data_IF_491901051396
#
_entry.id   IF_491901051396
#
_cell.length_a   1.000
_cell.length_b   1.000
_cell.length_c   1.000
_cell.angle_alpha   90.00
_cell.angle_beta   90.00
_cell.angle_gamma   90.00
#
_symmetry.space_group_name_H-M   'P 1'
#
loop_
_entity.id
_entity.type
_entity.pdbx_description
1 polymer ?
#
# COMPACT_ATOMS: atom_id res chain seq x y z
N UNK A 1 15.74 -5.56 34.67
CA UNK A 1 15.69 -5.45 35.95
C UNK A 1 14.52 -5.41 36.45
N UNK A 2 13.51 -6.35 37.06
CA UNK A 2 12.08 -5.73 37.31
C UNK A 2 11.71 -4.84 38.12
N UNK A 3 11.52 -3.72 37.28
CA UNK A 3 11.11 -2.44 38.57
C UNK A 3 9.94 -3.12 39.69
N UNK A 4 10.13 -3.94 40.36
CA UNK A 4 8.99 -4.85 41.10
C UNK A 4 8.19 -3.67 41.96
N UNK A 5 7.10 -3.05 41.79
CA UNK A 5 6.53 -2.60 42.86
C UNK A 5 5.82 -2.89 44.10
N UNK A 6 6.23 -2.07 45.34
CA UNK A 6 6.42 -2.26 46.58
C UNK A 6 5.19 -3.34 47.13
N UNK A 7 3.94 -2.82 46.44
CA UNK A 7 2.59 -3.76 46.42
C UNK A 7 2.84 -5.34 45.74
N UNK A 8 3.46 -5.16 44.53
CA UNK A 8 3.59 -6.79 44.08
C UNK A 8 5.08 -7.11 44.95
N UNK A 9 5.73 -6.62 45.37
CA UNK A 9 6.77 -7.41 46.48
C UNK A 9 6.10 -7.90 47.53
N UNK A 10 5.26 -7.30 48.07
CA UNK A 10 4.22 -7.78 49.37
C UNK A 10 2.90 -8.67 48.96
N UNK A 11 2.73 -8.61 47.53
CA UNK A 11 1.65 -9.64 47.10
C UNK A 11 0.69 -9.21 47.15
N UNK A 12 0.09 -7.37 47.01
CA UNK A 12 -1.45 -7.17 47.74
C UNK A 12 -1.43 -5.97 46.97
N UNK A 13 -2.82 -5.68 46.62
CA UNK A 13 -3.56 -4.89 45.57
C UNK A 13 -2.84 -3.18 45.93
N UNK A 14 -2.68 -2.97 45.35
CA UNK A 14 -2.32 -1.00 45.52
C UNK A 14 -3.78 -0.48 46.10
N UNK A 15 -4.64 -1.07 46.20
CA UNK A 15 -6.15 -0.45 47.15
C UNK A 15 -5.68 -1.45 48.56
N UNK A 16 -5.02 -2.50 48.87
CA UNK A 16 -5.36 -2.80 49.88
C UNK A 16 -4.73 -1.96 51.31
N UNK A 17 -5.53 -2.56 52.14
CA UNK A 17 -5.83 -1.74 53.84
C UNK A 17 -4.46 -1.85 54.35
N UNK A 18 -4.55 -0.89 55.48
CA UNK A 18 -2.91 -1.32 55.97
C UNK A 18 -3.02 -2.31 56.85
N UNK A 19 -4.23 -3.46 57.71
CA UNK A 19 -4.09 -4.73 57.67
C UNK A 19 -3.82 -5.52 57.00
N UNK A 20 -4.40 -5.42 55.71
CA UNK A 20 -3.87 -6.19 55.28
C UNK A 20 -2.01 -6.33 54.48
N UNK A 21 -1.67 -5.02 54.25
CA UNK A 21 -0.06 -5.28 54.40
C UNK A 21 0.67 -5.39 55.32
N UNK A 22 -0.43 -5.33 56.87
CA UNK A 22 0.76 -6.10 58.15
C UNK A 22 0.44 -6.94 57.94
N UNK A 23 -0.60 -8.20 57.62
CA UNK A 23 -0.71 -9.63 57.51
C UNK A 23 0.10 -10.31 56.28
N UNK A 24 0.27 -9.52 55.09
CA UNK A 24 0.99 -10.14 53.72
C UNK A 24 2.75 -9.70 54.59
N UNK A 25 3.22 -9.30 54.95
CA UNK A 25 4.48 -8.43 55.30
C UNK A 25 4.62 -10.35 56.36
N UNK A 26 3.24 -9.79 57.66
CA UNK A 26 4.17 -11.02 58.43
C UNK A 26 4.11 -12.59 57.72
N UNK A 27 3.05 -12.92 56.86
CA UNK A 27 3.63 -13.95 56.33
C UNK A 27 4.55 -13.75 55.31
N UNK A 28 5.20 -12.84 54.44
CA UNK A 28 6.48 -13.14 53.78
C UNK A 28 7.39 -12.81 54.50
N UNK A 29 7.81 -12.55 55.67
CA UNK A 29 8.42 -12.77 56.58
C UNK A 29 9.04 -13.72 57.50
N UNK A 30 8.17 -14.83 57.63
CA UNK A 30 8.07 -15.98 58.37
C UNK A 30 8.62 -17.08 57.41
N UNK A 31 8.03 -16.52 55.46
CA UNK A 31 8.57 -17.35 54.66
C UNK A 31 9.77 -17.29 54.37
N UNK A 32 10.53 -16.29 54.36
CA UNK A 32 11.79 -15.97 54.16
C UNK A 32 13.12 -15.75 54.51
N UNK A 33 12.40 -15.93 56.04
CA UNK A 33 13.00 -15.52 57.59
C UNK A 33 14.29 -16.72 57.70
N UNK A 34 15.48 -16.19 57.54
CA UNK A 34 16.97 -16.56 56.98
C UNK A 34 17.02 -18.21 58.40
N UNK A 35 16.65 -18.26 59.46
CA UNK A 35 16.33 -19.25 60.69
C UNK A 35 14.98 -19.91 60.18
N UNK A 36 14.18 -20.05 59.14
CA UNK A 36 13.34 -20.30 58.89
C UNK A 36 13.64 -21.46 58.10
N UNK A 37 13.74 -23.19 58.67
CA UNK A 37 14.08 -24.34 57.67
C UNK A 37 13.71 -24.85 56.39
N UNK A 38 12.54 -23.50 56.57
CA UNK A 38 11.85 -23.61 54.55
C UNK A 38 12.67 -23.70 53.51
N UNK A 39 12.80 -24.41 52.32
CA UNK A 39 13.29 -24.23 51.17
C UNK A 39 13.06 -22.96 50.87
N UNK A 40 12.24 -21.95 51.24
CA UNK A 40 11.75 -20.79 50.44
C UNK A 40 12.38 -19.54 51.42
N UNK A 41 13.67 -19.93 52.48
CA UNK A 41 14.42 -19.06 52.76
C UNK A 41 15.10 -18.43 51.88
N UNK A 42 15.04 -16.98 51.96
CA UNK A 42 15.94 -15.94 50.50
C UNK A 42 15.96 -14.68 51.38
N UNK A 43 17.52 -14.47 51.83
CA UNK A 43 18.07 -13.05 52.50
C UNK A 43 17.39 -11.87 51.41
N UNK A 44 17.70 -12.51 50.12
CA UNK A 44 17.27 -10.92 48.60
C UNK A 44 15.94 -10.32 49.41
N UNK A 45 14.71 -12.01 48.97
CA UNK A 45 13.68 -11.29 49.14
C UNK A 45 13.46 -10.67 50.94
N UNK A 46 13.79 -11.26 51.56
CA UNK A 46 13.68 -10.60 53.08
C UNK A 46 13.82 -9.36 52.66
N UNK A 47 14.39 -9.10 52.25
CA UNK A 47 15.61 -7.58 52.27
C UNK A 47 14.14 -6.51 51.50
N UNK A 48 13.67 -6.80 50.40
CA UNK A 48 13.11 -6.66 49.34
C UNK A 48 11.18 -6.42 50.40
N UNK A 49 11.29 -7.03 51.04
CA UNK A 49 9.62 -7.30 51.54
C UNK A 49 9.56 -6.14 52.94
N UNK A 50 10.89 -6.31 53.30
CA UNK A 50 11.40 -5.12 54.38
C UNK A 50 11.03 -3.85 53.88
N UNK A 51 12.04 -3.76 52.71
CA UNK A 51 11.97 -2.35 52.41
C UNK A 51 10.45 -1.72 51.82
N UNK A 52 9.82 -2.70 50.98
CA UNK A 52 8.33 -2.60 50.78
C UNK A 52 7.36 -1.97 51.91
N UNK A 53 7.47 -3.41 52.82
CA UNK A 53 6.87 -2.16 54.35
C UNK A 53 6.77 -1.23 54.91
N UNK A 54 8.36 -0.96 54.91
CA UNK A 54 8.73 0.63 55.12
C UNK A 54 8.21 1.24 54.70
N UNK A 55 8.04 1.52 53.37
CA UNK A 55 7.28 2.69 52.78
C UNK A 55 5.71 2.14 52.65
N UNK A 56 4.95 1.15 52.34
CA UNK A 56 3.32 1.74 52.48
C UNK A 56 2.97 1.21 53.69
N UNK A 57 3.65 0.64 54.93
CA UNK A 57 2.79 0.57 56.36
C UNK A 57 2.40 2.17 56.56
N UNK A 58 3.31 3.21 56.13
CA UNK A 58 3.42 4.78 56.80
C UNK A 58 2.54 5.47 56.01
N UNK A 59 1.12 5.95 56.37
CA UNK A 59 0.26 6.51 55.29
C UNK A 59 0.96 7.62 54.62
N UNK A 60 1.60 8.83 55.47
CA UNK A 60 2.43 9.71 54.74
C UNK A 60 3.56 9.31 53.38
N UNK A 61 4.09 8.24 53.91
CA UNK A 61 5.34 7.43 52.62
C UNK A 61 5.10 6.63 51.97
N UNK A 62 3.55 5.81 52.37
CA UNK A 62 2.89 5.12 50.93
C UNK A 62 1.99 6.81 49.93
N UNK A 63 1.39 7.22 50.57
CA UNK A 63 1.02 8.97 49.43
C UNK A 63 2.22 9.04 48.88
N UNK A 64 2.98 9.73 49.17
CA UNK A 64 4.09 10.25 48.37
C UNK A 64 4.64 9.11 47.66
N UNK A 65 4.80 7.65 47.40
CA UNK A 65 5.26 6.54 46.71
C UNK A 65 4.29 6.57 45.88
N UNK A 66 2.64 6.53 45.83
CA UNK A 66 1.56 6.26 44.77
C UNK A 66 1.69 7.54 43.72
N UNK A 67 2.12 8.67 44.44
CA UNK A 67 2.17 10.36 44.06
C UNK A 67 3.12 10.33 42.90
N UNK A 68 4.75 9.72 42.96
CA UNK A 68 5.62 9.93 42.20
C UNK A 68 5.32 8.78 41.27
N UNK A 69 4.35 7.12 41.79
CA UNK A 69 4.39 6.48 40.26
C UNK A 69 3.61 6.72 39.62
N UNK A 70 1.95 7.60 40.07
CA UNK A 70 1.19 7.84 39.10
C UNK A 70 2.07 8.80 38.00
N UNK A 71 2.69 9.72 38.90
CA UNK A 71 2.88 10.80 37.84
C UNK A 71 4.43 9.94 36.68
N UNK A 72 4.96 9.02 37.08
CA UNK A 72 5.64 8.78 36.08
C UNK A 72 4.69 7.79 35.42
N UNK A 73 3.54 7.15 35.62
CA UNK A 73 2.91 6.42 34.85
C UNK A 73 2.57 7.20 34.15
N UNK A 74 1.91 8.48 34.33
CA UNK A 74 1.21 9.60 33.40
C UNK A 74 2.01 10.12 32.19
N UNK A 75 3.12 10.06 32.85
CA UNK A 75 4.35 10.42 31.51
C UNK A 75 4.61 10.02 30.67
N UNK A 76 4.71 8.28 30.80
CA UNK A 76 5.34 7.24 29.99
C UNK A 76 3.60 7.31 29.16
N UNK A 77 2.68 7.10 29.49
CA UNK A 77 1.57 7.32 28.81
C UNK A 77 1.15 8.33 27.72
N UNK A 78 1.90 9.33 28.24
CA UNK A 78 1.73 10.70 27.25
C UNK A 78 2.60 10.70 26.22
N UNK A 79 4.02 9.83 26.55
CA UNK A 79 5.14 10.02 25.72
C UNK A 79 4.43 8.81 24.82
N UNK A 80 4.31 7.60 25.32
CA UNK A 80 3.50 6.47 24.10
C UNK A 80 2.21 6.83 23.46
N UNK A 81 1.57 7.67 23.57
CA UNK A 81 0.72 8.29 23.19
C UNK A 81 1.13 9.33 21.67
N UNK A 82 1.74 10.44 22.28
CA UNK A 82 2.45 11.13 20.95
C UNK A 82 3.47 10.21 20.12
N UNK A 83 4.33 9.01 20.41
CA UNK A 83 4.75 8.04 19.71
C UNK A 83 4.03 7.33 18.52
N UNK A 84 2.74 6.97 19.37
CA UNK A 84 1.96 6.26 19.02
C UNK A 84 0.93 6.99 17.63
N UNK A 85 0.60 8.29 17.76
CA UNK A 85 0.30 8.91 16.87
C UNK A 85 1.04 9.81 15.76
N UNK A 86 2.59 9.78 16.14
CA UNK A 86 3.61 10.26 15.35
C UNK A 86 3.84 9.07 14.58
N UNK A 87 3.73 8.34 14.75
CA UNK A 87 4.03 6.69 13.60
C UNK A 87 2.48 6.71 12.95
N UNK A 88 1.59 6.81 13.02
CA UNK A 88 0.23 7.05 12.86
C UNK A 88 0.22 8.10 11.50
N UNK A 89 0.55 8.99 12.13
CA UNK A 89 0.48 10.40 10.81
C UNK A 89 1.53 9.66 9.21
N UNK A 90 2.68 9.49 9.98
CA UNK A 90 4.03 8.73 8.78
C UNK A 90 3.49 7.77 8.12
N UNK A 91 2.73 6.84 9.04
CA UNK A 91 2.25 5.98 7.98
C UNK A 91 0.81 7.04 6.62
N UNK A 92 0.16 6.90 7.52
CA UNK A 92 -1.10 7.88 6.49
C UNK A 92 -0.07 8.76 5.51
N UNK A 93 0.78 9.59 5.95
CA UNK A 93 1.81 10.57 4.97
C UNK A 93 2.47 9.97 3.74
N UNK A 94 3.18 8.38 4.35
CA UNK A 94 3.56 7.63 3.54
C UNK A 94 2.98 7.35 1.79
N UNK A 95 1.72 6.93 2.47
CA UNK A 95 0.47 6.21 1.91
C UNK A 95 -0.07 7.13 0.84
N UNK A 96 -0.65 8.76 1.38
CA UNK A 96 -0.76 9.44 0.03
C UNK A 96 0.20 10.13 -0.47
N UNK A 97 1.67 10.39 0.24
CA UNK A 97 2.57 10.79 -1.03
C UNK A 97 2.37 9.06 -2.25
N UNK A 98 2.67 7.71 -1.61
CA UNK A 98 2.60 6.93 -2.46
C UNK A 98 1.49 7.15 -3.98
N UNK A 99 0.01 7.26 -3.38
CA UNK A 99 -1.05 7.27 -3.76
C UNK A 99 -1.01 8.57 -5.38
N UNK A 100 -0.93 10.18 -4.24
CA UNK A 100 -0.06 11.03 -5.50
C UNK A 100 1.01 10.71 -6.31
N UNK A 101 2.00 9.68 -6.76
CA UNK A 101 2.76 9.88 -7.22
C UNK A 101 1.81 8.77 -8.58
N UNK A 102 1.19 7.83 -8.02
CA UNK A 102 0.62 6.77 -8.99
C UNK A 102 -0.59 7.45 -9.25
N UNK A 103 -1.11 8.23 -9.13
CA UNK A 103 -1.74 9.26 -9.95
C UNK A 103 -1.20 10.06 -10.60
N UNK A 104 -0.14 10.90 -10.27
CA UNK A 104 0.63 11.61 -11.52
C UNK A 104 1.40 10.81 -12.39
N UNK A 105 1.94 9.56 -11.95
CA UNK A 105 2.17 8.41 -13.23
C UNK A 105 1.34 7.98 -14.56
N UNK A 106 0.09 7.81 -13.59
CA UNK A 106 -0.91 6.94 -13.98
C UNK A 106 -1.16 8.42 -15.89
N UNK A 107 -1.77 9.98 -14.82
CA UNK A 107 -1.74 10.79 -15.79
C UNK A 107 -1.07 11.15 -16.68
N UNK A 108 0.07 11.33 -16.55
CA UNK A 108 1.30 11.13 -17.53
C UNK A 108 1.63 9.89 -18.58
N UNK A 109 1.40 8.78 -18.14
CA UNK A 109 1.35 7.88 -18.93
C UNK A 109 -0.18 7.94 -19.51
N UNK A 110 -1.54 8.62 -19.66
CA UNK A 110 -2.35 8.66 -20.53
C UNK A 110 -2.48 9.66 -21.45
N UNK A 111 -1.75 11.07 -21.36
CA UNK A 111 -1.56 12.25 -22.13
C UNK A 111 -0.12 11.92 -23.07
N UNK A 112 0.90 10.54 -22.55
CA UNK A 112 1.60 11.11 -23.40
C UNK A 112 1.81 9.66 -24.38
N UNK A 113 0.97 8.67 -23.86
CA UNK A 113 0.71 7.35 -24.61
C UNK A 113 -0.57 6.96 -24.89
N UNK A 114 -1.19 6.85 -24.07
CA UNK A 114 -2.75 6.71 -24.39
C UNK A 114 -3.21 7.69 -25.50
N UNK A 115 -3.53 8.51 -25.26
CA UNK A 115 -4.19 9.61 -26.03
C UNK A 115 -3.61 9.69 -27.41
N UNK A 116 -2.58 9.89 -27.44
CA UNK A 116 -1.82 9.97 -29.08
C UNK A 116 -1.85 8.03 -29.51
N UNK A 117 -1.91 7.04 -29.30
CA UNK A 117 -2.19 5.93 -29.79
C UNK A 117 -3.20 5.50 -30.09
N UNK A 118 -4.69 6.55 -29.14
CA UNK A 118 -5.87 6.18 -29.56
C UNK A 118 -6.09 7.14 -30.80
N UNK A 119 -5.71 8.60 -30.56
CA UNK A 119 -6.09 9.69 -31.56
C UNK A 119 -5.64 8.81 -32.86
N UNK A 120 -4.32 8.20 -33.07
CA UNK A 120 -4.04 7.30 -34.01
C UNK A 120 -4.75 6.02 -34.72
N UNK A 121 -5.58 5.70 -33.69
CA UNK A 121 -6.38 4.51 -34.01
C UNK A 121 -7.67 5.25 -34.43
N UNK A 122 -8.01 6.29 -34.17
CA UNK A 122 -9.28 6.84 -34.26
C UNK A 122 -9.14 7.32 -35.93
N UNK A 123 -7.57 7.90 -36.42
CA UNK A 123 -7.36 8.06 -37.87
C UNK A 123 -7.62 6.60 -38.99
N UNK A 124 -7.41 5.86 -38.10
CA UNK A 124 -7.72 4.50 -38.94
C UNK A 124 -9.33 3.71 -38.73
N UNK A 125 -10.18 4.02 -38.20
CA UNK A 125 -11.31 3.20 -37.65
C UNK A 125 -12.09 4.29 -38.52
N UNK A 126 -12.08 5.67 -38.08
CA UNK A 126 -13.33 6.12 -38.68
C UNK A 126 -13.60 6.79 -40.20
N UNK A 127 -12.68 6.53 -40.63
CA UNK A 127 -12.89 6.69 -41.95
C UNK A 127 -13.09 5.79 -42.80
N UNK A 128 -12.62 4.17 -42.21
CA UNK A 128 -13.03 2.88 -42.64
C UNK A 128 -14.14 2.92 -43.58
N UNK A 129 -15.33 3.09 -42.77
CA UNK A 129 -16.81 2.82 -43.34
C UNK A 129 -17.00 3.19 -44.65
N UNK A 130 -16.82 4.72 -44.54
CA UNK A 130 -16.87 5.44 -46.05
C UNK A 130 -15.78 5.22 -46.97
N UNK A 131 -14.61 4.44 -46.79
CA UNK A 131 -13.92 4.52 -47.95
C UNK A 131 -14.09 2.95 -48.28
N UNK A 132 -14.59 2.14 -47.09
CA UNK A 132 -15.19 1.01 -48.00
C UNK A 132 -16.84 1.69 -48.58
N UNK A 133 -17.67 1.95 -48.01
CA UNK A 133 -18.77 2.60 -49.24
C UNK A 133 -18.09 3.31 -50.42
N UNK A 134 -17.44 3.97 -50.38
CA UNK A 134 -17.22 4.63 -51.89
C UNK A 134 -16.35 3.71 -53.09
N UNK A 135 -15.59 2.78 -51.92
CA UNK A 135 -14.85 2.20 -52.90
C UNK A 135 -16.01 1.17 -53.50
N UNK A 136 -16.96 0.00 -52.81
CA UNK A 136 -18.52 -0.22 -53.40
C UNK A 136 -18.83 -0.12 -54.19
N UNK A 137 -18.85 1.28 -54.28
CA UNK A 137 -20.14 2.06 -55.48
C UNK A 137 -19.47 1.50 -57.21
N UNK A 138 -18.05 1.07 -57.19
CA UNK A 138 -17.49 0.56 -58.04
C UNK A 138 -15.92 0.49 -58.27
N UNK A 139 -15.77 -1.06 -57.36
CA UNK A 139 -14.76 -1.75 -57.19
C UNK A 139 -13.83 -1.69 -58.59
N UNK A 140 -14.37 -1.87 -59.36
CA UNK A 140 -13.41 -2.05 -60.54
C UNK A 140 -12.74 -0.78 -61.33
N UNK A 141 -13.08 0.26 -60.55
CA UNK A 141 -12.79 1.82 -61.15
C UNK A 141 -11.44 2.24 -59.98
N UNK A 142 -10.29 2.45 -61.36
CA UNK A 142 -8.83 2.80 -60.90
C UNK A 142 -8.58 3.57 -60.04
N UNK A 143 -9.45 5.16 -60.63
CA UNK A 143 -9.43 6.11 -59.09
C UNK A 143 -9.71 5.84 -57.47
N UNK A 144 -10.69 4.81 -57.68
CA UNK A 144 -11.12 4.60 -56.32
C UNK A 144 -10.51 3.41 -55.39
N UNK A 145 -10.01 3.03 -56.48
CA UNK A 145 -8.81 1.73 -56.05
C UNK A 145 -7.54 2.67 -55.13
N UNK A 146 -7.29 3.49 -56.15
CA UNK A 146 -5.53 4.52 -56.16
C UNK A 146 -6.20 5.10 -54.72
N UNK A 147 -6.89 5.47 -54.29
CA UNK A 147 -7.60 6.11 -53.39
C UNK A 147 -7.40 5.13 -51.98
N UNK A 148 -8.50 4.40 -52.00
CA UNK A 148 -8.03 3.16 -51.17
C UNK A 148 -7.16 2.55 -50.93
N UNK A 149 -5.82 2.51 -51.89
CA UNK A 149 -5.02 2.01 -51.73
C UNK A 149 -3.85 2.96 -51.00
N UNK A 150 -4.10 4.47 -51.19
CA UNK A 150 -3.21 5.70 -50.51
C UNK A 150 -3.81 5.55 -49.06
N UNK A 151 -4.95 5.48 -48.61
CA UNK A 151 -5.28 5.34 -47.69
C UNK A 151 -5.08 3.88 -46.83
N UNK A 152 -5.34 3.14 -47.45
CA UNK A 152 -4.34 1.93 -46.61
C UNK A 152 -2.54 1.88 -46.16
N UNK A 153 -2.23 2.94 -47.19
CA UNK A 153 -0.43 2.85 -46.62
C UNK A 153 -0.64 4.39 -45.30
N UNK A 154 -1.66 4.76 -45.48
CA UNK A 154 -1.71 6.17 -44.22
C UNK A 154 -2.09 5.11 -43.08
N UNK A 155 -3.08 4.27 -43.46
CA UNK A 155 -3.28 3.81 -41.92
C UNK A 155 -2.49 2.98 -41.59
N UNK A 156 -1.64 2.45 -42.46
CA UNK A 156 -0.08 1.55 -41.81
C UNK A 156 0.92 2.41 -40.91
N UNK A 157 1.02 4.14 -41.45
CA UNK A 157 1.77 4.90 -40.89
C UNK A 157 1.83 5.22 -39.71
N UNK A 158 0.05 5.42 -39.77
CA UNK A 158 -0.25 5.50 -38.36
C UNK A 158 -0.28 4.21 -37.37
N UNK A 159 -0.25 3.17 -37.68
CA UNK A 159 -0.42 1.73 -37.27
C UNK A 159 1.21 1.80 -36.45
N UNK A 160 2.33 2.11 -37.17
CA UNK A 160 3.09 1.59 -36.87
C UNK A 160 3.74 2.83 -36.37
N UNK A 161 3.38 4.22 -36.22
CA UNK A 161 3.48 5.30 -35.17
C UNK A 161 2.80 5.00 -33.62
N UNK A 162 1.81 4.36 -34.07
CA UNK A 162 0.65 3.80 -33.09
C UNK A 162 1.51 2.71 -31.83
N UNK A 163 2.59 1.75 -32.61
CA UNK A 163 3.06 0.86 -31.94
C UNK A 163 4.78 1.11 -31.49
N UNK A 164 5.12 2.02 -32.47
CA UNK A 164 6.38 2.58 -31.66
C UNK A 164 5.93 3.67 -30.40
N UNK A 165 5.07 4.18 -30.42
CA UNK A 165 4.72 5.26 -29.11
C UNK A 165 4.53 4.62 -27.99
N UNK A 166 3.25 3.01 -28.12
CA UNK A 166 2.92 2.36 -26.90
C UNK A 166 4.00 0.90 -26.82
N UNK A 167 5.16 0.93 -27.52
CA UNK A 167 6.24 0.33 -27.10
C UNK A 167 7.88 1.42 -26.17
N UNK A 168 7.34 3.08 -26.69
CA UNK A 168 8.56 3.57 -25.88
C UNK A 168 8.68 3.50 -24.80
N UNK A 169 7.76 3.07 -23.63
CA UNK A 169 8.18 3.59 -22.77
C UNK A 169 7.33 2.09 -21.77
N UNK A 170 7.81 1.59 -20.34
CA UNK A 170 6.89 0.69 -19.91
C UNK A 170 5.36 1.29 -19.30
N UNK A 171 4.46 0.00 -18.96
CA UNK A 171 3.23 0.60 -19.08
C UNK A 171 3.21 0.25 -17.13
N UNK A 172 2.57 1.69 -16.70
CA UNK A 172 2.59 1.25 -15.46
C UNK A 172 1.45 0.05 -15.05
N UNK A 173 2.04 -0.67 -13.95
CA UNK A 173 1.14 -1.51 -13.18
C UNK A 173 -0.32 -1.66 -13.30
N UNK A 174 -0.33 0.17 -12.90
CA UNK A 174 -1.76 0.23 -12.69
C UNK A 174 -2.91 -0.02 -13.68
N UNK A 175 -2.23 0.38 -14.88
CA UNK A 175 -3.11 -0.21 -16.06
C UNK A 175 -2.81 -1.31 -17.13
N UNK A 176 -2.09 -1.97 -16.37
CA UNK A 176 -1.68 -3.30 -17.52
C UNK A 176 -2.52 -4.08 -18.10
N UNK A 177 -3.84 -4.35 -17.53
CA UNK A 177 -4.66 -4.46 -18.37
C UNK A 177 -5.31 -3.53 -19.37
N UNK A 178 -5.64 -2.52 -19.27
CA UNK A 178 -5.81 -1.51 -20.78
C UNK A 178 -4.77 -1.37 -21.15
N UNK A 179 -3.72 -1.86 -21.21
CA UNK A 179 -2.38 -1.15 -21.62
C UNK A 179 -2.64 -3.14 -23.14
N UNK A 180 -3.26 -3.99 -22.19
CA UNK A 180 -2.73 -5.43 -22.98
C UNK A 180 -4.08 -5.12 -23.92
N UNK A 181 -5.14 -4.49 -23.26
CA UNK A 181 -6.12 -4.61 -24.64
C UNK A 181 -5.65 -3.47 -25.35
N UNK A 182 -5.29 -2.59 -25.45
CA UNK A 182 -4.92 -1.60 -26.49
C UNK A 182 -3.75 -2.58 -27.09
N UNK A 183 -2.65 -3.15 -26.38
CA UNK A 183 -2.11 -4.68 -27.49
C UNK A 183 -2.25 -5.01 -28.44
N UNK A 184 -3.77 -6.39 -27.78
CA UNK A 184 -4.86 -6.90 -28.95
C UNK A 184 -5.12 -6.08 -30.02
N UNK A 185 -5.50 -4.89 -29.10
CA UNK A 185 -6.02 -3.81 -30.57
C UNK A 185 -5.41 -3.63 -31.66
N UNK A 186 -3.89 -2.91 -31.28
CA UNK A 186 -2.73 -3.09 -32.27
C UNK A 186 -2.44 -3.58 -33.57
N UNK A 187 -2.47 -5.22 -32.38
CA UNK A 187 -2.40 -6.14 -34.48
C UNK A 187 -3.11 -7.03 -34.36
N UNK A 188 -5.06 -6.58 -33.92
CA UNK A 188 -6.00 -6.89 -34.95
C UNK A 188 -6.09 -5.79 -36.31
N UNK A 189 -5.30 -4.48 -35.79
CA UNK A 189 -5.80 -3.34 -36.75
C UNK A 189 -4.42 -3.64 -37.80
N UNK A 190 -3.11 -4.59 -37.24
CA UNK A 190 -2.27 -4.59 -38.18
C UNK A 190 -2.71 -5.79 -39.22
N UNK A 191 -3.27 -6.71 -38.55
CA UNK A 191 -3.80 -8.37 -39.35
C UNK A 191 -5.19 -7.74 -40.27
N UNK A 192 -5.85 -6.63 -39.63
CA UNK A 192 -7.04 -6.24 -40.78
C UNK A 192 -6.28 -5.45 -41.84
N UNK A 193 -5.18 -4.45 -41.66
CA UNK A 193 -5.05 -3.75 -42.34
C UNK A 193 -4.15 -4.52 -43.88
N UNK A 194 -3.51 -5.62 -43.00
CA UNK A 194 -2.84 -6.68 -44.06
C UNK A 194 -4.28 -7.15 -45.29
N UNK A 195 -4.72 -7.57 -44.26
CA UNK A 195 -6.01 -8.39 -44.98
C UNK A 195 -6.59 -7.56 -46.26
N UNK A 196 -7.23 -6.54 -45.84
CA UNK A 196 -7.61 -5.60 -46.95
C UNK A 196 -6.34 -4.88 -48.05
N UNK A 197 -5.30 -4.98 -47.67
CA UNK A 197 -3.91 -4.85 -48.60
C UNK A 197 -3.82 -6.06 -49.75
N UNK A 198 -4.12 -7.37 -48.93
CA UNK A 198 -4.05 -8.47 -49.73
C UNK A 198 -5.08 -8.27 -51.22
N UNK A 199 -6.43 -7.69 -50.40
CA UNK A 199 -7.23 -7.60 -51.18
C UNK A 199 -7.46 -7.11 -52.67
N UNK A 200 -6.84 -5.80 -52.73
CA UNK A 200 -6.50 -4.73 -53.70
C UNK A 200 -5.01 -5.50 -54.66
N UNK A 201 -4.28 -6.25 -54.33
CA UNK A 201 -3.48 -6.85 -54.64
C UNK A 201 -4.00 -8.08 -55.82
N UNK A 202 -5.07 -8.81 -55.09
CA UNK A 202 -5.68 -10.01 -55.68
C UNK A 202 -6.54 -9.14 -57.18
N UNK A 203 -6.91 -7.77 -57.22
CA UNK A 203 -7.64 -7.23 -58.11
C UNK A 203 -7.31 -6.91 -59.41
N UNK A 204 -6.00 -7.41 -59.67
CA UNK A 204 -4.83 -7.11 -60.54
C UNK A 204 -5.25 -8.67 -61.57
N UNK A 205 -6.36 -8.61 -61.53
CA UNK A 205 -6.66 -10.16 -62.59
C UNK A 205 -7.26 -9.75 -63.95
N UNK A 206 -6.51 -9.38 -65.20
CA UNK A 206 -6.93 -9.22 -66.40
C UNK A 206 -7.48 -10.85 -66.95
N UNK A 207 -8.41 -11.00 -66.44
CA UNK A 207 -9.87 -11.65 -66.85
C UNK A 207 -11.45 -11.02 -67.09
N UNK A 208 -11.04 -10.33 -68.54
CA UNK A 208 -11.75 -10.20 -69.20
C UNK A 208 -11.64 -10.04 -70.78
#
# INVERSE_FOLDING_TARGET
MSDSNHYQTLDVHPHATTLEIKQAYRRLAKRFHPDSNSPTADTEKIIQVNAAYEVLSNPERRRSYDQKRNYFQDSLEHHNRQQRTAHAQRHYQHHRQKGKKTDAQLGYWLQQIYQPVNHRISHILEPLEAQLDELSADPFDDELMAEFEAYLEECGDHLHQAQRLFHSQPNPATVASAAANLYYCLNQLADGIEELKLFTLNYDDYHL
#
